data_IF_924750890874
#
_entry.id   IF_924750890874
#
_cell.length_a   1.000
_cell.length_b   1.000
_cell.length_c   1.000
_cell.angle_alpha   90.00
_cell.angle_beta   90.00
_cell.angle_gamma   90.00
#
_symmetry.space_group_name_H-M   'P 1'
#
loop_
_entity.id
_entity.type
_entity.pdbx_description
1 polymer ?
#
# COMPACT_ATOMS: atom_id res chain seq x y z
N UNK A 1 59.10 58.58 11.38
CA UNK A 1 58.76 58.45 9.83
C UNK A 1 58.42 56.83 9.25
N UNK A 2 57.16 57.06 9.06
CA UNK A 2 56.99 57.25 7.89
C UNK A 2 55.59 57.49 7.54
N UNK A 3 55.02 58.31 7.22
CA UNK A 3 53.69 58.08 6.61
C UNK A 3 53.51 57.52 5.49
N UNK A 4 52.36 56.77 5.26
CA UNK A 4 51.93 55.88 4.08
C UNK A 4 51.52 56.97 3.37
N UNK A 5 51.61 57.20 2.24
CA UNK A 5 50.80 58.11 1.23
C UNK A 5 49.33 57.07 0.85
N UNK A 6 48.20 57.06 1.16
CA UNK A 6 46.92 56.21 0.50
C UNK A 6 46.83 56.94 -1.02
N UNK A 7 47.21 56.17 -2.08
CA UNK A 7 46.66 56.90 -3.67
C UNK A 7 45.37 56.32 -3.53
N UNK A 8 45.29 58.23 -3.16
CA UNK A 8 43.51 58.41 -3.26
C UNK A 8 43.54 58.81 -4.97
N UNK A 9 42.99 57.99 -5.93
CA UNK A 9 42.99 57.79 -7.19
C UNK A 9 41.31 58.14 -7.17
N UNK A 10 40.86 59.14 -7.80
CA UNK A 10 39.01 59.16 -8.01
C UNK A 10 39.31 58.73 -9.72
N UNK A 11 37.95 57.60 -9.93
CA UNK A 11 37.44 57.29 -11.08
C UNK A 11 37.56 58.29 -12.07
N UNK A 12 37.75 58.10 -13.38
CA UNK A 12 37.26 59.08 -14.54
C UNK A 12 35.78 59.00 -15.01
N UNK A 13 35.36 59.66 -15.64
CA UNK A 13 33.98 59.49 -16.25
C UNK A 13 33.54 58.59 -16.94
N UNK A 14 34.63 58.57 -18.12
CA UNK A 14 34.74 56.89 -19.37
C UNK A 14 34.96 55.86 -18.23
N UNK A 15 35.74 55.43 -17.21
CA UNK A 15 35.36 54.55 -16.70
C UNK A 15 34.12 54.14 -15.94
N UNK A 16 33.55 55.47 -15.74
CA UNK A 16 32.53 54.86 -15.00
C UNK A 16 31.23 54.59 -15.95
N UNK A 17 31.46 54.56 -17.27
CA UNK A 17 30.65 55.17 -18.66
C UNK A 17 30.81 53.51 -18.74
N UNK A 18 32.38 52.80 -18.97
CA UNK A 18 32.02 51.68 -19.29
C UNK A 18 31.84 50.23 -17.91
N UNK A 19 31.90 50.92 -16.88
CA UNK A 19 31.56 50.32 -15.86
C UNK A 19 30.21 49.90 -15.24
N UNK A 20 29.20 50.63 -15.70
CA UNK A 20 27.50 50.91 -15.90
C UNK A 20 27.08 49.82 -17.60
N UNK A 21 27.90 49.86 -18.48
CA UNK A 21 27.73 49.47 -19.65
C UNK A 21 27.69 47.84 -19.25
N UNK A 22 29.34 47.71 -18.72
CA UNK A 22 29.46 46.57 -18.34
C UNK A 22 28.66 45.37 -17.16
N UNK A 23 27.87 46.39 -16.38
CA UNK A 23 27.13 46.12 -15.60
C UNK A 23 25.53 45.87 -16.09
N UNK A 24 24.66 46.67 -16.94
CA UNK A 24 23.59 46.43 -17.73
C UNK A 24 24.10 45.02 -17.81
N UNK A 25 25.00 44.75 -18.90
CA UNK A 25 24.77 43.05 -19.48
C UNK A 25 25.09 42.13 -18.90
N UNK A 26 26.15 42.39 -17.63
CA UNK A 26 25.23 41.52 -16.41
C UNK A 26 24.55 41.12 -16.13
N UNK A 27 23.08 42.40 -15.88
CA UNK A 27 22.20 42.20 -15.31
C UNK A 27 21.57 41.33 -16.16
N UNK A 28 21.43 41.69 -17.62
CA UNK A 28 20.62 41.13 -18.20
C UNK A 28 20.82 39.51 -18.34
N UNK A 29 22.16 39.35 -18.47
CA UNK A 29 22.73 37.37 -18.10
C UNK A 29 21.80 37.17 -17.13
N UNK A 30 21.83 37.73 -15.71
CA UNK A 30 21.73 37.30 -14.38
C UNK A 30 19.73 37.09 -14.55
N UNK A 31 18.91 38.03 -15.39
CA UNK A 31 17.52 38.12 -15.60
C UNK A 31 17.39 36.93 -16.67
N UNK A 32 18.03 36.46 -17.44
CA UNK A 32 17.88 35.61 -18.49
C UNK A 32 17.90 34.21 -17.63
N UNK A 33 19.16 33.93 -16.72
CA UNK A 33 19.39 32.87 -15.82
C UNK A 33 18.15 32.41 -15.00
N UNK A 34 17.77 33.70 -14.00
CA UNK A 34 16.75 33.47 -13.28
C UNK A 34 15.55 32.80 -13.84
N UNK A 35 15.15 33.56 -14.80
CA UNK A 35 14.10 33.41 -15.93
C UNK A 35 13.75 31.84 -16.01
N UNK A 36 14.97 31.51 -16.44
CA UNK A 36 15.20 29.77 -17.14
C UNK A 36 15.12 28.99 -16.06
N UNK A 37 15.82 29.25 -14.94
CA UNK A 37 15.77 28.37 -14.12
C UNK A 37 14.26 28.41 -12.97
N UNK A 38 13.56 29.52 -12.91
CA UNK A 38 12.25 29.78 -12.37
C UNK A 38 11.04 28.67 -13.33
N UNK A 39 11.11 28.54 -14.44
CA UNK A 39 10.79 27.65 -15.97
C UNK A 39 11.27 26.20 -15.45
N UNK A 40 12.36 25.82 -15.51
CA UNK A 40 12.88 25.14 -14.85
C UNK A 40 12.30 23.91 -13.87
N UNK A 41 12.01 24.97 -12.56
CA UNK A 41 12.06 24.02 -11.39
C UNK A 41 10.35 24.13 -11.70
N UNK A 42 9.59 24.62 -12.32
CA UNK A 42 8.15 25.04 -12.41
C UNK A 42 7.52 23.66 -13.45
N UNK A 43 8.42 23.65 -14.22
CA UNK A 43 8.41 22.06 -15.55
C UNK A 43 8.72 20.91 -14.92
N UNK A 44 10.01 20.60 -13.67
CA UNK A 44 10.36 19.31 -12.76
C UNK A 44 9.62 19.06 -11.95
N UNK A 45 8.64 20.05 -11.31
CA UNK A 45 7.72 19.81 -10.11
C UNK A 45 5.87 18.88 -11.20
N UNK A 46 5.85 19.85 -11.93
CA UNK A 46 4.81 18.88 -12.63
C UNK A 46 5.36 17.68 -13.41
N UNK A 47 6.48 17.68 -14.04
CA UNK A 47 6.84 16.15 -14.78
C UNK A 47 6.95 15.21 -13.22
N UNK A 48 7.13 15.54 -12.00
CA UNK A 48 7.62 14.72 -11.39
C UNK A 48 5.69 14.21 -10.37
N UNK A 49 4.93 15.28 -10.36
CA UNK A 49 3.36 15.14 -9.87
C UNK A 49 3.01 14.29 -11.28
N UNK A 50 2.80 14.11 -12.26
CA UNK A 50 2.64 13.59 -13.54
C UNK A 50 3.22 11.87 -13.32
N UNK A 51 4.06 12.08 -13.06
CA UNK A 51 4.79 10.65 -13.03
C UNK A 51 4.70 9.75 -11.61
N UNK A 52 4.24 10.11 -10.55
CA UNK A 52 4.55 10.22 -9.32
C UNK A 52 2.81 9.58 -9.21
N UNK A 53 1.99 10.53 -9.02
CA UNK A 53 0.11 10.46 -8.85
C UNK A 53 -0.43 9.00 -9.50
N UNK A 54 0.19 8.69 -11.33
CA UNK A 54 -0.77 7.75 -11.67
C UNK A 54 0.02 6.15 -10.74
N UNK A 55 1.06 6.39 -10.17
CA UNK A 55 1.69 5.08 -9.59
C UNK A 55 0.81 4.83 -8.53
N UNK A 56 0.96 5.68 -7.50
CA UNK A 56 -0.19 6.18 -6.26
C UNK A 56 -1.43 5.91 -6.49
N UNK A 57 -1.90 6.64 -7.73
CA UNK A 57 -3.29 6.04 -7.69
C UNK A 57 -3.68 4.34 -8.47
N UNK A 58 -2.93 4.07 -9.50
CA UNK A 58 -2.97 2.79 -9.30
C UNK A 58 -3.07 1.52 -8.76
N UNK A 59 -1.91 2.00 -7.65
CA UNK A 59 -2.27 0.96 -6.30
C UNK A 59 -2.87 1.18 -5.63
N UNK A 60 -3.62 2.38 -5.41
CA UNK A 60 -5.15 2.54 -4.87
C UNK A 60 -6.00 1.61 -5.36
N UNK A 61 -5.98 2.02 -6.58
CA UNK A 61 -7.11 1.19 -7.56
C UNK A 61 -7.38 -0.60 -7.29
N UNK A 62 -6.19 -0.96 -7.87
CA UNK A 62 -5.83 -2.16 -7.78
C UNK A 62 -5.98 -2.48 -5.79
N UNK A 63 -5.75 -1.93 -4.98
CA UNK A 63 -6.43 -2.62 -3.67
C UNK A 63 -7.50 -2.45 -3.56
N UNK A 64 -8.53 -1.40 -4.05
CA UNK A 64 -10.00 -1.45 -4.31
C UNK A 64 -10.47 -2.16 -4.74
N UNK A 65 -10.41 -3.34 -6.14
CA UNK A 65 -10.54 -3.96 -6.59
C UNK A 65 -9.99 -5.30 -5.97
N UNK A 66 -9.33 -5.22 -5.51
CA UNK A 66 -9.00 -6.83 -4.71
C UNK A 66 -9.78 -6.87 -3.30
N UNK A 67 -10.32 -5.41 -2.69
CA UNK A 67 -11.55 -4.99 -1.71
C UNK A 67 -12.69 -5.57 -2.08
N UNK A 68 -13.24 -5.55 -3.57
CA UNK A 68 -14.04 -5.77 -3.64
C UNK A 68 -14.62 -6.84 -3.97
N UNK A 69 -13.47 -7.95 -4.33
CA UNK A 69 -14.45 -9.36 -4.65
C UNK A 69 -14.44 -10.06 -3.15
N UNK A 70 -13.81 -9.25 -1.92
CA UNK A 70 -14.46 -10.11 -0.69
C UNK A 70 -15.43 -9.30 -0.31
N UNK A 71 -16.43 -8.59 -1.14
CA UNK A 71 -17.81 -8.16 -0.87
C UNK A 71 -18.53 -8.69 -1.10
N UNK A 72 -19.20 -10.10 0.22
CA UNK A 72 -20.31 -10.70 0.32
C UNK A 72 -21.67 -9.81 0.61
N UNK A 73 -22.40 -9.64 -0.20
CA UNK A 73 -23.99 -9.35 0.05
C UNK A 73 -24.49 -9.84 0.89
N UNK A 74 -24.03 -9.63 2.51
CA UNK A 74 -25.24 -10.56 3.28
C UNK A 74 -26.08 -10.02 3.21
N UNK A 75 -27.12 -10.86 2.79
CA UNK A 75 -28.64 -10.81 2.44
C UNK A 75 -29.01 -10.20 3.93
N UNK A 76 -29.41 -9.02 4.00
CA UNK A 76 -30.15 -8.12 4.75
C UNK A 76 -29.98 -7.50 6.52
N UNK A 77 -29.00 -6.73 6.20
CA UNK A 77 -28.37 -6.08 7.27
C UNK A 77 -27.22 -4.96 7.12
N UNK A 78 -27.32 -3.68 7.54
CA UNK A 78 -26.88 -2.76 8.03
C UNK A 78 -25.33 -2.79 8.50
N UNK A 79 -24.68 -3.81 7.95
CA UNK A 79 -23.24 -3.93 8.27
C UNK A 79 -22.73 -4.23 6.82
N UNK A 80 -21.83 -3.65 6.51
CA UNK A 80 -20.35 -3.93 5.59
C UNK A 80 -19.75 -5.28 6.19
N UNK A 81 -20.27 -6.52 5.21
CA UNK A 81 -20.42 -8.10 5.73
C UNK A 81 -18.80 -8.30 5.39
N UNK A 82 -17.46 -7.23 5.84
CA UNK A 82 -16.31 -7.44 5.94
C UNK A 82 -15.96 -8.35 7.16
N UNK A 83 -15.57 -9.71 6.61
CA UNK A 83 -14.86 -10.89 6.91
C UNK A 83 -13.47 -10.17 7.57
N UNK A 84 -13.15 -9.87 8.77
CA UNK A 84 -12.24 -9.64 9.83
C UNK A 84 -10.95 -10.74 9.40
N UNK A 85 -9.94 -10.12 8.61
CA UNK A 85 -8.99 -10.81 8.15
C UNK A 85 -7.53 -10.79 9.28
N UNK A 86 -6.34 -11.95 9.53
CA UNK A 86 -5.64 -11.34 10.29
C UNK A 86 -4.30 -11.96 9.35
N UNK A 87 -3.09 -11.70 10.43
CA UNK A 87 -1.74 -12.09 9.24
C UNK A 87 -1.01 -12.96 9.70
N UNK A 88 -0.25 -13.96 8.90
CA UNK A 88 0.46 -14.75 9.69
C UNK A 88 2.00 -13.62 10.09
N UNK A 89 2.52 -14.16 11.25
CA UNK A 89 3.32 -13.78 12.27
C UNK A 89 4.97 -14.37 12.04
N UNK A 90 4.71 -15.66 11.70
CA UNK A 90 5.94 -15.61 10.98
C UNK A 90 6.03 -16.87 10.11
N UNK A 91 7.18 -16.89 8.90
CA UNK A 91 6.80 -18.38 8.00
C UNK A 91 6.06 -19.86 8.26
N UNK A 92 5.41 -20.08 7.70
CA UNK A 92 5.08 -21.29 7.63
C UNK A 92 5.12 -22.55 7.07
N UNK A 93 5.75 -23.38 7.22
CA UNK A 93 7.02 -24.82 5.88
C UNK A 93 5.45 -25.82 5.73
N UNK A 94 5.44 -25.81 4.68
CA UNK A 94 4.80 -27.31 4.14
C UNK A 94 5.05 -28.22 4.97
N UNK A 95 3.18 -28.90 5.19
CA UNK A 95 3.08 -30.07 6.26
C UNK A 95 2.82 -29.69 7.48
N UNK A 96 3.18 -27.99 8.05
CA UNK A 96 2.77 -27.95 9.36
C UNK A 96 1.51 -27.90 9.69
N UNK A 97 1.29 -27.64 10.84
CA UNK A 97 0.10 -28.14 11.23
C UNK A 97 -0.49 -26.39 12.49
N UNK A 98 0.55 -26.14 12.85
CA UNK A 98 0.29 -25.39 13.41
C UNK A 98 0.97 -24.01 12.94
N UNK A 99 0.49 -22.75 13.62
CA UNK A 99 0.71 -21.53 12.45
C UNK A 99 0.21 -20.45 13.94
N UNK A 100 1.44 -19.01 13.95
CA UNK A 100 0.88 -17.81 14.53
C UNK A 100 -0.02 -16.95 13.81
N UNK A 101 -0.67 -16.51 14.49
CA UNK A 101 -0.97 -14.83 13.60
C UNK A 101 -1.50 -13.40 14.80
N UNK A 102 -1.07 -12.74 14.22
CA UNK A 102 -1.01 -11.36 14.93
C UNK A 102 -2.57 -11.57 15.81
N UNK A 103 -4.18 -11.65 15.45
CA UNK A 103 -5.11 -11.81 15.94
C UNK A 103 -5.80 -13.04 15.58
N UNK A 104 -5.99 -13.70 16.63
CA UNK A 104 -6.98 -14.96 16.68
C UNK A 104 -8.33 -15.22 16.58
N UNK A 105 -9.03 -13.48 17.10
CA UNK A 105 -10.34 -13.56 17.77
C UNK A 105 -11.47 -13.43 17.00
N UNK A 106 -10.77 -13.42 15.67
CA UNK A 106 -12.05 -13.11 14.43
C UNK A 106 -12.18 -14.99 13.81
N UNK A 107 -10.99 -16.13 14.34
CA UNK A 107 -11.07 -17.09 14.26
C UNK A 107 -11.82 -18.24 15.15
N UNK A 108 -12.50 -19.32 14.89
CA UNK A 108 -13.08 -20.29 15.98
C UNK A 108 -12.60 -21.74 15.39
N UNK A 109 -12.15 -22.75 16.56
CA UNK A 109 -11.84 -23.98 16.67
C UNK A 109 -13.24 -24.41 15.52
N UNK A 110 -12.81 -25.79 15.04
CA UNK A 110 -13.47 -26.53 14.03
C UNK A 110 -14.32 -25.78 13.03
N UNK A 111 -13.98 -24.44 12.80
CA UNK A 111 -14.06 -23.81 11.66
C UNK A 111 -12.63 -23.32 10.33
N UNK A 112 -13.32 -24.33 8.95
CA UNK A 112 -11.90 -23.76 7.81
C UNK A 112 -11.88 -22.26 8.11
N UNK A 113 -10.70 -22.66 7.73
CA UNK A 113 -9.36 -20.80 7.48
C UNK A 113 -9.14 -21.12 6.30
N UNK A 114 -8.92 -19.99 5.85
CA UNK A 114 -8.07 -19.46 4.56
C UNK A 114 -6.79 -19.02 4.65
N UNK A 115 -5.59 -19.50 4.14
CA UNK A 115 -4.36 -18.80 3.94
C UNK A 115 -4.63 -18.19 2.65
N UNK A 116 -4.28 -16.66 1.96
CA UNK A 116 -3.90 -16.11 1.00
C UNK A 116 -2.67 -15.59 0.54
N UNK A 117 -1.98 -16.17 -0.54
CA UNK A 117 -1.13 -15.32 -0.87
C UNK A 117 -1.65 -14.77 -2.44
N UNK A 118 -0.92 -14.13 -3.26
CA UNK A 118 -0.83 -13.88 -4.67
C UNK A 118 -0.74 -14.73 -5.58
N UNK A 119 0.07 -15.79 -5.33
CA UNK A 119 0.05 -17.29 -6.02
C UNK A 119 -0.59 -18.38 -5.74
N UNK A 120 -1.27 -18.27 -3.97
CA UNK A 120 -1.82 -19.50 -3.64
C UNK A 120 -2.84 -19.26 -2.61
N UNK A 121 -4.12 -20.29 -2.69
CA UNK A 121 -5.42 -20.14 -1.54
C UNK A 121 -5.19 -21.86 -1.32
N UNK A 122 -5.35 -21.97 -0.04
CA UNK A 122 -5.17 -23.16 0.91
C UNK A 122 -5.90 -23.09 1.85
N UNK A 123 -7.00 -23.71 1.98
CA UNK A 123 -8.06 -23.94 2.63
C UNK A 123 -7.73 -24.91 4.22
N UNK A 124 -7.52 -24.70 5.05
CA UNK A 124 -7.09 -25.37 6.39
C UNK A 124 -8.60 -25.26 7.58
N UNK A 125 -8.19 -26.49 8.17
CA UNK A 125 -9.50 -27.07 9.46
C UNK A 125 -9.01 -26.62 10.79
N UNK A 126 -9.40 -25.73 11.52
CA UNK A 126 -8.78 -25.21 12.56
C UNK A 126 -9.24 -26.08 13.66
N UNK A 127 -8.39 -26.98 14.35
CA UNK A 127 -8.50 -28.35 15.47
C UNK A 127 -8.86 -27.37 16.73
N UNK A 128 -7.75 -26.18 16.91
CA UNK A 128 -7.59 -25.49 18.26
C UNK A 128 -6.87 -24.02 17.98
N UNK A 129 -7.13 -23.19 18.72
CA UNK A 129 -6.84 -21.85 18.94
C UNK A 129 -6.12 -21.92 20.74
N UNK A 130 -4.75 -21.03 20.93
CA UNK A 130 -4.50 -21.11 22.01
C UNK A 130 -3.79 -19.88 21.72
N UNK A 131 -4.41 -18.69 22.32
CA UNK A 131 -3.80 -17.50 22.38
C UNK A 131 -3.92 -16.74 20.89
N UNK A 132 -2.66 -16.47 20.05
CA UNK A 132 -2.32 -16.08 18.74
C UNK A 132 -1.71 -17.71 17.90
N UNK A 133 -2.07 -18.98 18.74
CA UNK A 133 -1.34 -19.74 17.79
C UNK A 133 -2.71 -20.73 17.57
N UNK A 134 -2.85 -20.65 15.74
CA UNK A 134 -3.84 -22.02 15.66
C UNK A 134 -3.59 -22.78 15.32
N UNK A 135 -3.92 -23.81 15.49
CA UNK A 135 -3.79 -25.41 14.91
C UNK A 135 -4.39 -25.80 14.15
N UNK A 136 -3.80 -26.78 13.02
CA UNK A 136 -4.74 -27.67 11.85
C UNK A 136 -5.22 -28.52 12.48
N UNK A 137 -6.21 -29.13 11.62
CA UNK A 137 -6.46 -30.80 11.93
C UNK A 137 -6.10 -31.48 10.69
N UNK A 138 -5.52 -31.00 9.61
CA UNK A 138 -4.61 -31.78 8.61
C UNK A 138 -2.94 -30.14 8.31
N UNK A 139 -1.92 -31.30 7.64
CA UNK A 139 -0.94 -30.11 7.67
C UNK A 139 -1.02 -29.68 6.18
N UNK A 140 -0.43 -27.97 5.90
CA UNK A 140 -0.50 -26.95 4.93
C UNK A 140 -0.09 -27.89 3.54
N UNK A 141 -0.21 -27.76 2.65
CA UNK A 141 0.03 -28.50 1.29
C UNK A 141 1.21 -27.51 0.86
N UNK A 142 1.18 -26.29 1.04
CA UNK A 142 2.23 -25.45 0.51
C UNK A 142 2.62 -24.59 1.67
N UNK A 143 3.95 -23.95 1.61
CA UNK A 143 4.53 -23.09 2.47
C UNK A 143 4.00 -21.78 2.64
N UNK A 144 3.81 -21.26 3.35
CA UNK A 144 3.60 -19.58 3.34
C UNK A 144 4.66 -19.11 4.38
N UNK A 145 4.46 -17.59 3.79
CA UNK A 145 5.17 -16.61 4.13
C UNK A 145 5.05 -15.40 5.33
N UNK A 146 5.78 -14.87 6.09
CA UNK A 146 4.69 -14.16 7.18
C UNK A 146 4.39 -12.99 6.13
N UNK A 147 3.39 -12.07 6.94
CA UNK A 147 2.13 -11.44 6.56
C UNK A 147 0.80 -11.56 5.23
N UNK A 148 1.15 -13.05 4.78
CA UNK A 148 0.21 -13.49 4.19
C UNK A 148 -1.23 -13.42 5.07
N UNK A 149 -2.40 -13.44 4.30
CA UNK A 149 -3.94 -13.12 4.66
C UNK A 149 -4.17 -14.60 5.43
N UNK A 150 -4.87 -14.30 6.61
CA UNK A 150 -5.57 -15.71 7.07
C UNK A 150 -7.36 -15.15 7.70
N UNK A 151 -8.00 -15.84 6.68
CA UNK A 151 -9.26 -15.65 7.13
C UNK A 151 -10.19 -16.21 7.19
N UNK A 152 -11.38 -16.19 7.52
CA UNK A 152 -12.23 -17.15 7.98
C UNK A 152 -12.62 -17.89 6.52
N UNK A 153 -13.30 -19.36 6.18
CA UNK A 153 -13.19 -19.56 4.83
C UNK A 153 -15.12 -19.07 4.62
N UNK A 154 -15.17 -18.87 3.06
CA UNK A 154 -16.65 -18.79 2.69
C UNK A 154 -17.38 -20.29 2.75
N UNK A 155 -18.88 -19.82 3.75
CA UNK A 155 -19.28 -21.33 3.06
C UNK A 155 -19.76 -21.59 1.75
N UNK A 156 -19.69 -22.14 1.01
CA UNK A 156 -20.32 -22.85 -0.24
C UNK A 156 -21.24 -23.87 -0.80
N UNK A 157 -22.74 -23.09 -1.45
CA UNK A 157 -23.59 -24.05 -1.13
C UNK A 157 -22.92 -25.78 -1.82
N UNK A 158 -23.76 -26.93 -0.87
CA UNK A 158 -22.96 -28.11 -1.68
C UNK A 158 -24.25 -28.78 -2.95
N UNK A 159 -24.91 -27.89 -3.13
CA UNK A 159 -26.05 -28.12 -4.21
C UNK A 159 -26.73 -26.58 -5.00
N UNK A 160 -27.21 -26.96 -6.18
CA UNK A 160 -27.84 -25.80 -6.90
C UNK A 160 -28.90 -25.57 -5.88
N UNK A 161 -29.63 -24.89 -5.32
CA UNK A 161 -30.54 -23.98 -4.57
C UNK A 161 -31.59 -23.71 -5.57
N UNK A 162 -32.88 -24.55 -5.41
CA UNK A 162 -34.44 -24.00 -6.67
C UNK A 162 -35.22 -23.45 -6.05
N UNK A 163 -35.88 -22.47 -6.77
CA UNK A 163 -36.12 -21.31 -6.54
C UNK A 163 -37.33 -22.18 -5.89
N UNK A 164 -37.49 -21.49 -4.31
CA UNK A 164 -38.62 -21.42 -3.23
C UNK A 164 -38.64 -22.42 -2.38
N UNK A 165 -36.72 -23.35 -2.62
CA UNK A 165 -36.73 -24.07 -1.58
C UNK A 165 -36.36 -23.55 -0.20
N UNK A 166 -36.69 -24.11 0.74
CA UNK A 166 -37.07 -23.13 2.34
C UNK A 166 -35.74 -24.28 2.88
N UNK A 167 -34.78 -24.28 2.43
CA UNK A 167 -33.62 -25.19 3.38
C UNK A 167 -32.66 -25.30 2.28
N UNK A 168 -31.70 -24.90 2.40
CA UNK A 168 -30.64 -25.10 1.54
C UNK A 168 -28.99 -25.88 2.48
N UNK A 169 -28.47 -26.84 1.51
CA UNK A 169 -27.41 -27.30 2.25
C UNK A 169 -26.01 -26.56 1.95
N UNK A 170 -25.25 -26.51 2.71
CA UNK A 170 -23.61 -25.86 2.35
C UNK A 170 -22.96 -26.78 2.76
N UNK A 171 -21.87 -26.73 2.06
CA UNK A 171 -20.73 -27.58 2.07
C UNK A 171 -19.47 -27.32 3.57
N UNK A 172 -20.18 -26.26 4.00
CA UNK A 172 -19.32 -26.07 5.59
C UNK A 172 -19.97 -24.92 5.74
N UNK A 173 -20.34 -25.17 7.08
CA UNK A 173 -21.70 -24.19 7.62
C UNK A 173 -20.45 -23.29 8.63
N UNK A 174 -19.34 -22.62 7.83
CA UNK A 174 -18.68 -21.43 9.13
C UNK A 174 -19.07 -20.26 9.25
N UNK A 175 -20.36 -19.93 8.51
CA UNK A 175 -20.50 -18.16 8.68
C UNK A 175 -22.57 -18.41 9.09
N UNK A 176 -23.05 -20.17 9.08
CA UNK A 176 -24.29 -19.42 9.90
C UNK A 176 -24.48 -20.14 11.28
N UNK A 177 -24.68 -18.91 11.80
CA UNK A 177 -25.28 -19.04 13.58
C UNK A 177 -26.24 -17.81 13.60
#
# INVERSE_FOLDING_TARGET
>A
MTSHRRSESGFTLVEMLIAMAVMSLVIVAFYALITTLVRQWASMQGQMEVQQQPRVAAGRIMAEIRQSRDFVIGSGGNSLGLVKATVLTADVAAGATTFSVEDASALAAARPVVLVNVTSFEQATVSSISGTTVTISAGLSVAHKQGELVRRAQSTLSASASSGATTVSVASGSTFA
#
